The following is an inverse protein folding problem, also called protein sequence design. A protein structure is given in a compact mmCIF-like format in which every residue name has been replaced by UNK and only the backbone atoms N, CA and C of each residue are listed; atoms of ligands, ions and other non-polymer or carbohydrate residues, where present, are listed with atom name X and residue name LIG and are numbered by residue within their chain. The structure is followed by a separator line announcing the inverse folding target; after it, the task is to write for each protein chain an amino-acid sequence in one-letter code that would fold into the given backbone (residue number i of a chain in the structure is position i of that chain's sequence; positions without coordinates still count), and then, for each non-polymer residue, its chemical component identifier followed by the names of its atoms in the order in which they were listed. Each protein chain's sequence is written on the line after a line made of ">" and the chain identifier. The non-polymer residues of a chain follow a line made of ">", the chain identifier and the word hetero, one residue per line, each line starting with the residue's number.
data_IF_141628116909
#
_entry.id   IF_141628116909
#
_cell.length_a   1.000
_cell.length_b   1.000
_cell.length_c   1.000
_cell.angle_alpha   90.00
_cell.angle_beta   90.00
_cell.angle_gamma   90.00
#
_symmetry.space_group_name_H-M   'P 1'
#
loop_
_entity.id
_entity.type
_entity.pdbx_description
1 polymer ?
#
# COMPACT_ATOMS: atom_id res chain seq x y z
N UNK A 1 12.83 -12.33 20.23
CA UNK A 1 13.94 -12.16 20.08
C UNK A 1 14.23 -12.25 18.25
N UNK A 2 14.17 -13.46 18.54
CA UNK A 2 14.70 -14.41 16.65
C UNK A 2 13.83 -14.36 15.81
N UNK A 3 12.61 -15.19 16.13
CA UNK A 3 11.39 -15.15 15.22
C UNK A 3 10.91 -13.46 14.66
N UNK A 4 10.98 -12.43 15.28
CA UNK A 4 10.96 -11.30 14.79
C UNK A 4 11.71 -10.64 13.73
N UNK A 5 12.65 -11.08 13.99
CA UNK A 5 14.09 -10.62 12.90
C UNK A 5 14.29 -11.54 12.11
N UNK A 6 13.95 -12.75 12.06
CA UNK A 6 13.73 -13.74 10.84
C UNK A 6 12.31 -13.32 9.83
N UNK A 7 11.36 -13.10 10.46
CA UNK A 7 9.91 -11.80 9.25
C UNK A 7 10.74 -10.70 9.12
N UNK A 8 11.58 -9.83 9.69
CA UNK A 8 11.68 -8.58 8.80
C UNK A 8 12.95 -9.04 7.86
N UNK A 9 13.88 -10.07 7.76
CA UNK A 9 14.54 -10.77 6.77
C UNK A 9 14.32 -11.36 5.46
N UNK A 10 13.09 -12.51 6.13
CA UNK A 10 12.40 -12.83 4.72
C UNK A 10 11.28 -11.75 4.57
N UNK A 11 10.66 -10.73 5.01
CA UNK A 11 10.61 -9.90 4.07
C UNK A 11 10.84 -8.31 3.44
N UNK A 12 12.36 -8.28 3.81
CA UNK A 12 13.08 -7.44 2.90
C UNK A 12 13.59 -8.75 2.08
N UNK A 13 14.34 -10.07 2.14
CA UNK A 13 14.10 -10.63 0.57
C UNK A 13 13.17 -11.01 -0.39
N UNK A 14 12.19 -11.03 0.27
CA UNK A 14 11.02 -11.11 -0.94
C UNK A 14 10.97 -9.21 -1.26
N UNK A 15 11.31 -8.35 -1.27
CA UNK A 15 11.12 -7.03 -1.40
C UNK A 15 12.16 -7.22 -2.52
N UNK A 16 13.47 -7.62 -2.24
CA UNK A 16 14.85 -7.55 -2.97
C UNK A 16 13.81 -8.42 -4.42
N UNK A 17 13.71 -9.81 -4.24
CA UNK A 17 12.78 -10.17 -5.58
C UNK A 17 11.98 -9.68 -6.48
N UNK A 18 11.54 -8.43 -5.99
CA UNK A 18 11.44 -7.80 -6.85
C UNK A 18 11.72 -6.65 -7.82
N UNK A 19 12.76 -6.59 -7.44
CA UNK A 19 14.31 -5.71 -7.64
C UNK A 19 14.63 -6.54 -9.35
N UNK A 20 13.93 -5.73 -10.28
CA UNK A 20 14.41 -6.01 -12.14
C UNK A 20 15.84 -5.15 -12.32
N UNK A 21 16.05 -5.37 -13.59
CA UNK A 21 17.65 -4.19 -14.05
C UNK A 21 16.64 -3.28 -14.53
N UNK A 22 15.19 -3.35 -15.17
CA UNK A 22 15.02 -2.14 -15.38
C UNK A 22 14.46 -1.08 -13.77
N UNK A 23 14.02 -1.80 -12.69
CA UNK A 23 13.83 -1.19 -11.58
C UNK A 23 14.79 -0.76 -10.99
N UNK A 24 15.94 -1.62 -11.20
CA UNK A 24 16.86 -0.98 -10.60
C UNK A 24 17.55 0.38 -11.03
N UNK A 25 17.55 0.36 -11.97
CA UNK A 25 18.37 1.65 -13.54
C UNK A 25 17.27 2.53 -12.90
N UNK A 26 15.84 2.33 -12.89
CA UNK A 26 14.82 3.72 -12.67
C UNK A 26 15.38 4.47 -11.36
N UNK A 27 15.80 3.53 -10.25
CA UNK A 27 16.04 3.73 -8.70
C UNK A 27 17.38 4.41 -9.17
N UNK A 28 18.40 4.29 -9.81
CA UNK A 28 20.01 5.29 -9.73
C UNK A 28 19.04 6.36 -10.53
N UNK A 29 18.48 6.40 -11.46
CA UNK A 29 18.25 7.44 -11.71
C UNK A 29 16.90 8.06 -10.87
N UNK A 30 16.51 7.72 -10.13
CA UNK A 30 15.41 9.11 -9.20
C UNK A 30 17.05 9.59 -8.04
N UNK A 31 17.13 8.07 -7.62
CA UNK A 31 18.41 9.02 -6.88
C UNK A 31 19.71 9.76 -7.41
N UNK A 32 20.02 9.47 -8.51
CA UNK A 32 20.60 10.43 -9.24
C UNK A 32 20.51 11.87 -9.06
N UNK A 33 19.45 12.35 -9.78
CA UNK A 33 18.39 13.26 -10.09
C UNK A 33 18.30 13.82 -8.61
N UNK A 34 17.86 13.18 -7.64
CA UNK A 34 17.70 13.72 -6.38
C UNK A 34 18.55 14.45 -5.88
N UNK A 35 20.19 13.73 -5.91
CA UNK A 35 21.38 14.47 -5.57
C UNK A 35 21.39 15.82 -6.19
N UNK A 36 21.87 15.36 -7.62
CA UNK A 36 21.87 16.63 -8.59
C UNK A 36 20.11 18.00 -8.27
N UNK A 37 19.52 17.90 -7.79
CA UNK A 37 18.51 18.78 -7.45
C UNK A 37 19.04 19.39 -6.94
N UNK A 38 19.35 18.60 -5.81
CA UNK A 38 20.26 19.41 -4.15
C UNK A 38 21.49 19.92 -4.11
N UNK A 39 21.93 19.26 -5.44
CA UNK A 39 23.45 20.16 -5.68
C UNK A 39 23.59 21.71 -6.53
N UNK A 40 22.00 21.66 -7.57
CA UNK A 40 22.15 22.31 -8.64
C UNK A 40 21.20 23.91 -8.13
N UNK A 41 20.20 23.27 -7.14
CA UNK A 41 18.89 23.81 -6.63
C UNK A 41 18.12 24.15 -7.83
N UNK A 42 17.96 23.01 -8.60
CA UNK A 42 17.17 23.30 -9.73
C UNK A 42 16.42 21.74 -9.84
N UNK A 43 14.65 21.83 -10.15
CA UNK A 43 14.87 20.65 -10.46
C UNK A 43 14.72 20.02 -11.77
N UNK A 44 15.07 18.60 -11.19
CA UNK A 44 15.45 17.35 -12.02
C UNK A 44 14.75 16.25 -11.79
N UNK A 45 14.24 15.52 -13.15
CA UNK A 45 13.85 14.38 -12.59
C UNK A 45 13.92 13.58 -13.81
N UNK A 46 14.62 12.39 -13.28
CA UNK A 46 14.87 11.62 -14.64
C UNK A 46 14.14 10.27 -14.57
N UNK A 47 13.84 9.80 -14.11
CA UNK A 47 12.94 8.64 -12.79
C UNK A 47 11.30 8.38 -13.02
N UNK A 48 10.77 7.50 -13.23
CA UNK A 48 9.23 7.17 -12.82
C UNK A 48 9.15 7.04 -11.04
N UNK A 49 7.87 7.13 -10.21
CA UNK A 49 7.82 6.71 -9.10
C UNK A 49 8.44 5.94 -8.58
N UNK A 50 9.25 5.01 -7.75
CA UNK A 50 9.64 3.90 -7.11
C UNK A 50 8.36 3.15 -6.71
N UNK A 51 7.39 4.16 -5.54
CA UNK A 51 6.09 3.82 -5.07
C UNK A 51 4.90 4.55 -5.36
N UNK A 52 3.82 4.07 -5.57
CA UNK A 52 2.94 4.13 -5.70
C UNK A 52 1.97 4.28 -4.27
N UNK A 53 1.44 5.12 -4.30
CA UNK A 53 -0.20 4.64 -3.16
C UNK A 53 -1.14 5.25 -3.71
N UNK A 54 -2.35 4.09 -3.35
CA UNK A 54 -3.74 4.05 -4.12
C UNK A 54 -4.35 4.22 -2.40
N UNK A 55 -5.32 4.78 -2.22
CA UNK A 55 -6.52 4.70 -1.44
C UNK A 55 -7.66 3.61 -2.26
N UNK A 56 -7.83 2.25 -1.53
CA UNK A 56 -9.05 1.75 -2.24
C UNK A 56 -10.10 2.26 -2.16
N UNK A 57 -10.65 3.07 -0.89
CA UNK A 57 -11.76 3.51 -0.37
C UNK A 57 -11.69 4.73 -0.03
N UNK A 58 -12.40 5.56 0.43
CA UNK A 58 -12.06 6.80 1.20
C UNK A 58 -13.17 6.18 2.38
N UNK A 59 -14.23 5.40 1.98
CA UNK A 59 -14.99 5.05 3.35
C UNK A 59 -14.56 4.43 4.45
N UNK A 60 -14.77 4.38 5.97
CA UNK A 60 -14.59 3.54 6.83
C UNK A 60 -15.60 3.23 7.83
N UNK A 61 -15.20 2.09 8.69
CA UNK A 61 -16.19 1.84 9.24
C UNK A 61 -16.25 2.32 10.55
N UNK A 62 -15.14 2.46 10.69
CA UNK A 62 -14.59 3.28 12.26
C UNK A 62 -14.92 4.91 12.44
N UNK A 63 -14.76 5.22 13.47
CA UNK A 63 -14.97 6.72 13.67
C UNK A 63 -13.75 7.59 14.45
N UNK A 64 -12.30 6.78 14.27
CA UNK A 64 -11.52 6.98 15.56
C UNK A 64 -11.64 8.87 15.28
N UNK A 65 -11.22 9.16 16.10
CA UNK A 65 -10.92 10.94 16.57
C UNK A 65 -10.26 11.27 15.83
N UNK A 66 -8.75 11.05 15.97
CA UNK A 66 -7.85 11.67 15.09
C UNK A 66 -8.06 11.31 13.39
N UNK A 67 -8.46 10.42 12.63
CA UNK A 67 -8.54 10.57 11.62
C UNK A 67 -9.64 10.80 10.76
N UNK A 68 -9.29 11.47 9.60
CA UNK A 68 -9.53 12.46 8.77
C UNK A 68 -11.04 11.55 8.04
N UNK A 69 -11.16 10.29 8.17
CA UNK A 69 -12.14 9.47 7.50
C UNK A 69 -13.13 9.29 8.60
N UNK A 70 -12.44 8.49 9.77
CA UNK A 70 -13.58 8.84 10.94
C UNK A 70 -14.29 9.67 11.58
N UNK A 71 -13.80 10.96 11.37
CA UNK A 71 -14.34 11.92 11.36
C UNK A 71 -15.31 12.76 10.50
N UNK A 72 -15.38 12.23 9.35
CA UNK A 72 -15.69 12.17 8.02
C UNK A 72 -15.86 13.89 7.64
N UNK A 73 -14.20 14.09 7.86
CA UNK A 73 -14.24 15.71 7.60
C UNK A 73 -13.28 16.12 6.39
N UNK A 74 -13.65 15.15 5.34
CA UNK A 74 -13.41 15.46 4.05
C UNK A 74 -13.92 16.62 3.00
N UNK A 75 -13.07 17.33 2.40
CA UNK A 75 -13.54 18.26 1.29
C UNK A 75 -13.99 17.42 0.57
N UNK A 76 -13.66 16.56 0.11
CA UNK A 76 -13.43 15.30 -1.33
C UNK A 76 -14.77 14.45 -1.30
N UNK A 77 -15.45 13.82 -2.26
CA UNK A 77 -16.38 13.11 -2.26
C UNK A 77 -15.42 11.44 -1.87
N UNK A 78 -16.97 10.96 -0.78
CA UNK A 78 -16.33 9.92 -0.43
C UNK A 78 -16.63 8.69 -2.08
N UNK A 79 -15.18 7.97 -1.75
CA UNK A 79 -15.73 6.76 -3.31
C UNK A 79 -14.72 5.80 -3.11
N UNK A 80 -14.98 4.40 -4.10
CA UNK A 80 -13.86 3.59 -4.03
C UNK A 80 -13.19 3.69 -5.42
N UNK A 81 -11.79 3.77 -5.20
CA UNK A 81 -10.97 3.42 -6.35
C UNK A 81 -11.84 2.38 -7.69
N UNK A 82 -11.63 2.83 -8.57
CA UNK A 82 -12.32 2.36 -10.12
C UNK A 82 -10.87 1.26 -10.50
N UNK A 83 -11.83 0.24 -10.74
CA UNK A 83 -10.93 -0.95 -11.42
C UNK A 83 -10.10 -0.61 -12.59
N UNK A 84 -11.06 -0.26 -13.69
CA UNK A 84 -10.30 -0.04 -14.43
C UNK A 84 -8.97 0.98 -14.62
N UNK A 85 -9.10 2.47 -14.43
CA UNK A 85 -8.48 3.13 -13.84
C UNK A 85 -6.76 3.17 -13.09
N UNK A 86 -7.42 2.00 -12.21
CA UNK A 86 -6.33 1.12 -11.19
C UNK A 86 -5.22 0.11 -12.50
N UNK A 87 -5.95 -0.48 -13.55
CA UNK A 87 -5.11 -1.37 -14.36
C UNK A 87 -4.41 -0.51 -15.02
N UNK A 88 -5.34 0.48 -16.08
CA UNK A 88 -4.64 1.43 -17.08
C UNK A 88 -3.29 2.21 -16.10
N UNK A 89 -3.26 2.56 -15.04
CA UNK A 89 -2.04 3.52 -14.62
C UNK A 89 -1.07 1.97 -13.95
N UNK A 90 -1.36 0.81 -14.05
CA UNK A 90 -0.46 -0.26 -14.12
C UNK A 90 0.15 -0.39 -15.27
N UNK A 91 -0.65 -0.59 -16.21
CA UNK A 91 -0.68 -1.18 -17.53
C UNK A 91 1.14 -0.03 -17.93
N UNK A 92 0.96 1.15 -17.49
CA UNK A 92 1.70 2.24 -17.93
C UNK A 92 3.12 2.50 -17.03
N UNK A 93 2.63 1.68 -15.79
CA UNK A 93 4.23 1.77 -14.91
C UNK A 93 4.39 0.41 -14.09
N UNK A 94 4.00 -0.57 -14.46
CA UNK A 94 4.72 -2.23 -13.72
C UNK A 94 5.55 -2.03 -13.69
N UNK A 95 6.18 -1.96 -15.14
CA UNK A 95 8.11 -1.79 -15.28
C UNK A 95 9.21 -1.49 -14.37
N UNK A 96 8.48 -0.20 -14.00
CA UNK A 96 9.28 0.62 -12.95
C UNK A 96 9.11 0.84 -11.62
N UNK A 97 7.86 0.51 -11.37
CA UNK A 97 7.25 0.54 -9.48
C UNK A 97 7.92 -0.85 -9.28
N UNK A 98 8.10 -0.31 -7.99
CA UNK A 98 8.74 -1.20 -7.39
C UNK A 98 7.70 -1.62 -5.92
N UNK A 99 7.33 -1.22 -5.53
CA UNK A 99 6.14 -0.86 -4.24
C UNK A 99 4.82 0.03 -4.36
N UNK A 100 3.87 -0.84 -3.99
CA UNK A 100 2.41 -0.23 -4.31
C UNK A 100 1.86 -0.32 -2.72
N UNK A 101 1.17 0.71 -2.01
CA UNK A 101 0.80 0.92 -1.14
C UNK A 101 -0.51 1.21 -1.16
N UNK A 102 -1.68 -0.22 -0.46
CA UNK A 102 -3.19 0.28 -0.90
C UNK A 102 -3.47 0.71 0.61
N UNK A 103 -3.10 1.84 1.49
CA UNK A 103 -3.46 2.52 2.25
C UNK A 103 -2.95 3.95 2.30
N UNK A 104 -4.10 5.05 2.57
CA UNK A 104 -3.89 6.17 3.12
C UNK A 104 -4.73 6.62 4.21
N UNK A 105 -5.83 6.47 3.68
CA UNK A 105 -7.42 6.85 4.24
C UNK A 105 -8.54 6.00 3.94
N UNK A 106 -9.22 5.97 4.72
CA UNK A 106 -10.71 4.59 4.75
C UNK A 106 -10.16 3.44 4.78
N UNK A 107 -10.75 2.18 4.88
CA UNK A 107 -10.60 1.06 5.48
C UNK A 107 -10.59 0.35 3.84
N UNK A 108 -9.13 -0.46 3.16
CA UNK A 108 -9.81 -1.43 1.83
C UNK A 108 -10.62 -2.16 1.91
N UNK A 109 -11.04 -2.71 2.38
CA UNK A 109 -11.60 -4.12 2.79
C UNK A 109 -13.31 -3.52 2.23
N UNK A 110 -13.41 -2.60 2.13
CA UNK A 110 -14.57 -1.59 1.70
C UNK A 110 -14.87 -1.67 0.38
N UNK A 111 -13.85 -1.88 -0.25
CA UNK A 111 -13.85 -1.32 -1.79
C UNK A 111 -14.04 -3.16 -2.58
N UNK A 112 -14.55 -3.65 -2.59
CA UNK A 112 -15.09 -5.29 -3.33
C UNK A 112 -14.01 -5.17 -4.61
N UNK A 113 -13.08 -4.59 -5.10
CA UNK A 113 -12.61 -4.96 -6.06
C UNK A 113 -10.92 -4.71 -5.61
N UNK A 114 -10.70 -4.70 -4.09
CA UNK A 114 -9.42 -4.56 -3.48
C UNK A 114 -8.50 -5.66 -3.88
N UNK A 115 -9.16 -7.21 -3.73
CA UNK A 115 -7.87 -7.88 -3.68
C UNK A 115 -7.60 -8.39 -5.21
N UNK A 116 -8.49 -8.17 -5.86
CA UNK A 116 -8.26 -8.74 -7.35
C UNK A 116 -7.51 -7.36 -7.63
N UNK A 117 -7.36 -5.82 -7.38
CA UNK A 117 -6.72 -4.80 -7.35
C UNK A 117 -4.56 -4.84 -6.98
N UNK A 118 -4.95 -5.71 -5.44
CA UNK A 118 -3.85 -6.42 -4.92
C UNK A 118 -3.21 -7.88 -5.74
N UNK A 119 -3.82 -8.90 -6.39
CA UNK A 119 -3.63 -9.78 -7.01
C UNK A 119 -2.91 -9.48 -8.17
N UNK A 120 -3.57 -7.88 -9.14
CA UNK A 120 -3.23 -7.65 -10.55
C UNK A 120 -2.15 -7.24 -10.58
N UNK A 121 -1.85 -6.63 -9.13
CA UNK A 121 -0.23 -6.03 -9.28
C UNK A 121 0.61 -7.06 -8.43
N UNK A 122 0.71 -8.34 -7.82
CA UNK A 122 1.12 -9.06 -7.28
C UNK A 122 1.91 -10.02 -8.88
N UNK A 123 0.63 -10.03 -9.86
CA UNK A 123 1.12 -10.78 -10.84
C UNK A 123 2.18 -10.07 -11.77
N UNK A 124 2.28 -9.02 -11.70
CA UNK A 124 3.06 -8.13 -12.15
C UNK A 124 4.67 -7.63 -11.66
N UNK A 125 4.77 -8.45 -10.36
CA UNK A 125 5.82 -9.07 -9.50
C UNK A 125 6.23 -7.22 -8.58
N UNK A 126 4.82 -6.64 -8.33
CA UNK A 126 5.14 -5.55 -7.37
C UNK A 126 4.82 -5.63 -6.09
N UNK A 127 5.51 -5.24 -5.23
CA UNK A 127 5.66 -5.31 -3.81
C UNK A 127 4.52 -5.16 -3.19
N UNK A 128 3.75 -5.72 -2.39
CA UNK A 128 2.31 -4.72 -2.29
C UNK A 128 1.89 -5.03 -0.56
N UNK A 129 1.69 -3.39 -0.23
CA UNK A 129 1.46 -3.35 0.96
C UNK A 129 -0.06 -2.47 1.58
N UNK A 130 -0.69 -3.39 2.60
CA UNK A 130 -2.04 -2.37 3.13
C UNK A 130 -2.32 -2.67 4.66
N UNK A 131 -2.82 -1.49 4.95
CA UNK A 131 -3.28 -1.37 6.35
C UNK A 131 -4.58 -1.49 6.11
N UNK A 132 -4.99 -2.48 7.57
CA UNK A 132 -6.70 -2.90 7.96
C UNK A 132 -6.75 -2.79 9.37
N UNK A 133 -8.06 -2.07 9.54
CA UNK A 133 -8.44 -2.08 11.27
C UNK A 133 -8.68 -3.72 12.01
N UNK A 134 -8.69 -4.38 10.96
CA UNK A 134 -8.89 -6.12 11.02
C UNK A 134 -10.53 -6.23 10.87
N UNK A 135 -11.46 -5.53 11.13
CA UNK A 135 -12.74 -5.74 11.22
C UNK A 135 -13.15 -6.65 10.08
N UNK A 136 -12.88 -6.69 8.67
CA UNK A 136 -13.43 -7.41 7.52
C UNK A 136 -12.32 -8.49 7.58
N UNK A 137 -11.51 -9.15 8.44
CA UNK A 137 -10.69 -10.13 8.17
C UNK A 137 -11.25 -11.55 9.01
N UNK A 138 -12.47 -12.04 8.44
CA UNK A 138 -13.62 -12.91 8.69
C UNK A 138 -12.35 -14.23 7.69
N UNK A 139 -12.46 -15.58 8.38
CA UNK A 139 -11.97 -16.85 7.90
C UNK A 139 -11.78 -16.71 6.24
N UNK A 140 -12.49 -16.38 5.29
CA UNK A 140 -12.97 -16.16 3.85
C UNK A 140 -12.56 -15.41 3.55
N UNK A 141 -12.03 -13.81 3.93
CA UNK A 141 -11.39 -12.81 4.26
C UNK A 141 -9.75 -13.20 3.99
N UNK A 142 -10.04 -13.25 4.80
CA UNK A 142 -8.33 -13.78 5.49
C UNK A 142 -7.75 -14.67 4.40
N UNK A 143 -8.11 -15.80 3.94
CA UNK A 143 -8.27 -16.70 2.84
C UNK A 143 -7.70 -16.20 1.61
N UNK A 144 -8.66 -15.13 0.85
CA UNK A 144 -9.06 -14.40 -0.49
C UNK A 144 -7.63 -13.71 -0.17
N UNK A 145 -7.06 -13.17 0.98
CA UNK A 145 -5.88 -11.84 1.23
C UNK A 145 -4.69 -13.00 0.49
N UNK A 146 -4.56 -14.05 1.59
CA UNK A 146 -3.32 -14.68 1.14
C UNK A 146 -3.49 -15.66 -0.32
N UNK A 147 -4.08 -15.42 -0.88
CA UNK A 147 -4.61 -15.88 -2.53
C UNK A 147 -4.38 -14.72 -3.10
N UNK A 148 -4.64 -13.52 -3.17
CA UNK A 148 -4.47 -12.60 -3.76
C UNK A 148 -2.84 -12.29 -3.71
N UNK A 149 -1.72 -12.69 -2.82
CA UNK A 149 -0.50 -12.73 -3.39
C UNK A 149 0.00 -11.58 -2.34
N UNK A 150 -0.94 -10.72 -1.33
CA UNK A 150 -0.35 -9.64 -0.36
C UNK A 150 0.64 -10.55 0.15
N UNK A 151 1.72 -9.07 -0.12
CA UNK A 151 3.19 -9.08 0.40
C UNK A 151 3.26 -8.54 2.01
N UNK A 152 2.32 -7.58 2.43
CA UNK A 152 2.35 -7.32 3.89
C UNK A 152 1.10 -6.61 4.11
N UNK A 153 0.44 -7.24 4.95
CA UNK A 153 -0.27 -7.00 5.76
C UNK A 153 -0.25 -6.16 7.03
N UNK A 154 -0.39 -5.23 7.19
CA UNK A 154 -0.65 -4.10 8.23
C UNK A 154 -1.72 -4.36 9.09
N UNK A 155 -2.20 -4.88 10.81
CA UNK A 155 -3.38 -5.04 11.28
C UNK A 155 -3.13 -3.75 12.68
N UNK A 156 -3.62 -2.72 12.52
CA UNK A 156 -4.12 -1.61 13.25
C UNK A 156 -5.06 -1.91 14.28
N UNK A 157 -4.15 -2.18 15.74
CA UNK A 157 -4.96 -2.59 16.85
C UNK A 157 -5.00 -1.32 18.04
N UNK A 158 -6.10 -0.41 18.08
CA UNK A 158 -5.86 0.15 19.01
C UNK A 158 -6.18 0.25 20.75
N UNK A 159 -6.27 -0.74 20.86
CA UNK A 159 -6.60 -1.84 22.06
C UNK A 159 -5.84 -3.03 22.42
N UNK A 160 -5.83 -3.36 23.67
CA UNK A 160 -5.24 -4.53 24.31
C UNK A 160 -6.43 -5.35 24.86
N UNK A 161 -7.21 -4.55 25.25
CA UNK A 161 -8.74 -4.75 25.80
C UNK A 161 -9.57 -4.45 25.03
N UNK A 162 -11.23 -4.86 25.82
CA UNK A 162 -12.12 -3.98 24.76
C UNK A 162 -12.75 -2.62 25.10
N UNK A 163 -12.00 -2.29 26.63
CA UNK A 163 -12.47 -0.61 27.17
C UNK A 163 -11.70 -0.07 26.91
N UNK A 164 -10.39 -0.41 26.54
CA UNK A 164 -9.38 0.33 26.05
C UNK A 164 -9.20 0.67 24.33
N UNK A 165 -10.41 -0.45 23.73
CA UNK A 165 -10.28 -0.36 22.21
C UNK A 165 -11.42 0.68 22.59
N UNK A 166 -12.70 0.49 22.96
CA UNK A 166 -13.87 1.59 22.76
C UNK A 166 -13.57 3.13 23.45
N UNK A 167 -12.21 3.11 23.94
CA UNK A 167 -12.20 4.34 24.45
C UNK A 167 -11.49 5.31 23.15
N UNK A 168 -11.34 4.81 22.28
CA UNK A 168 -10.57 5.08 21.37
C UNK A 168 -11.08 5.48 20.37
#
# INVERSE_FOLDING_TARGET
>A
ISQVKQIYWQDALNFLTKLTPRRAWNAAKVLASFYLTRWMKRPIQWGLPLTISFEPTTACNLRCPECPSGLRAFSRPTGNLRADFFRQTMDDLHKDLLCLIFYFQGEPYINPNFLDMVRHAHERGIYTITSTNGHFLSEANARKTIESGLDRLIISVDGTTQDTYESY
#
